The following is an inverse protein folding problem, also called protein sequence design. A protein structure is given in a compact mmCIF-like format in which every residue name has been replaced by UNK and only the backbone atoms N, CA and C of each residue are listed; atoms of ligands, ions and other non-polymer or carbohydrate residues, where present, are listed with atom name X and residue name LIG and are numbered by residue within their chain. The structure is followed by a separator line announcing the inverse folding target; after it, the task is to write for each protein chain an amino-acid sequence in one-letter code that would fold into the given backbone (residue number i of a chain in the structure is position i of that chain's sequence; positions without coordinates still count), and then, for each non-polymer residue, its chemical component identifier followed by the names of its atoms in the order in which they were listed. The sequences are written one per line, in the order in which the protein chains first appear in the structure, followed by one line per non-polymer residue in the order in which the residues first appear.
data_IF_467480957388
#
_entry.id   IF_467480957388
#
_cell.length_a   1.000
_cell.length_b   1.000
_cell.length_c   1.000
_cell.angle_alpha   90.00
_cell.angle_beta   90.00
_cell.angle_gamma   90.00
#
_symmetry.space_group_name_H-M   'P 1'
#
loop_
_entity.id
_entity.type
_entity.pdbx_description
1 polymer ?
#
# COMPACT_ATOMS: atom_id res chain seq x y z
N UNK A 1 -17.39 4.54 18.41
CA UNK A 1 -16.33 3.46 18.33
C UNK A 1 -15.33 4.04 18.14
N UNK A 2 -14.33 4.05 19.26
CA UNK A 2 -12.81 4.64 18.83
C UNK A 2 -12.20 3.68 18.06
N UNK A 3 -10.46 3.92 17.74
CA UNK A 3 -9.87 2.83 16.94
C UNK A 3 -9.43 2.23 17.98
N UNK A 4 -9.17 2.44 19.03
CA UNK A 4 -8.22 1.54 19.93
C UNK A 4 -9.61 0.14 20.83
N UNK A 5 -10.55 0.62 20.64
CA UNK A 5 -11.44 -0.42 21.07
C UNK A 5 -11.47 -1.19 20.08
N UNK A 6 -12.05 -1.01 18.83
CA UNK A 6 -11.60 -2.09 17.42
C UNK A 6 -10.30 -2.39 17.14
N UNK A 7 -9.38 -1.85 17.67
CA UNK A 7 -7.70 -2.02 17.29
C UNK A 7 -7.98 -3.79 18.68
N UNK A 8 -8.67 -3.45 19.68
CA UNK A 8 -8.50 -4.31 21.12
C UNK A 8 -9.03 -5.97 20.53
N UNK A 9 -10.26 -5.57 19.51
CA UNK A 9 -11.47 -7.17 18.92
C UNK A 9 -10.32 -7.00 17.71
N UNK A 10 -10.10 -6.61 17.25
CA UNK A 10 -9.47 -7.03 15.28
C UNK A 10 -8.09 -7.70 15.79
N UNK A 11 -7.14 -7.36 16.41
CA UNK A 11 -6.08 -7.85 16.35
C UNK A 11 -5.19 -9.28 16.78
N UNK A 12 -6.27 -10.30 17.20
CA UNK A 12 -5.68 -11.42 17.16
C UNK A 12 -7.40 -12.57 16.61
N UNK A 13 -8.59 -12.08 16.27
CA UNK A 13 -9.38 -12.55 15.47
C UNK A 13 -9.71 -12.11 14.23
N UNK A 14 -9.13 -11.13 13.22
CA UNK A 14 -9.16 -10.90 11.99
C UNK A 14 -9.06 -11.84 11.13
N UNK A 15 -10.02 -12.20 10.08
CA UNK A 15 -9.77 -12.95 9.17
C UNK A 15 -8.77 -12.70 7.79
N UNK A 16 -7.99 -11.18 8.16
CA UNK A 16 -6.84 -10.66 7.95
C UNK A 16 -5.93 -11.22 8.01
N UNK A 17 -5.77 -11.71 9.16
CA UNK A 17 -4.97 -12.14 10.02
C UNK A 17 -4.20 -13.55 9.54
N UNK A 18 -2.51 -13.14 9.41
CA UNK A 18 -2.04 -14.97 8.93
C UNK A 18 -0.64 -14.38 10.04
N UNK A 19 -0.67 -15.46 10.88
CA UNK A 19 0.18 -16.02 11.71
C UNK A 19 0.87 -17.27 11.13
N UNK A 20 2.38 -17.25 10.69
CA UNK A 20 3.47 -18.47 10.41
C UNK A 20 4.92 -18.12 10.53
N UNK A 21 5.87 -18.55 10.87
CA UNK A 21 6.95 -18.75 10.71
C UNK A 21 7.84 -17.35 12.14
N UNK A 22 6.56 -17.84 12.81
CA UNK A 22 7.09 -16.73 14.06
C UNK A 22 6.91 -15.05 14.00
N UNK A 23 5.73 -15.18 12.87
CA UNK A 23 5.73 -13.56 12.35
C UNK A 23 4.37 -13.80 11.84
N UNK A 24 3.36 -12.20 12.31
CA UNK A 24 1.79 -11.61 11.98
C UNK A 24 1.84 -10.50 11.38
N UNK A 25 1.85 -10.85 10.23
CA UNK A 25 0.75 -10.36 9.08
C UNK A 25 -0.35 -9.77 8.69
N UNK A 26 -0.64 -9.42 8.25
CA UNK A 26 -2.18 -8.97 7.83
C UNK A 26 -2.86 -7.98 6.38
N UNK A 27 -3.46 -8.72 5.75
CA UNK A 27 -3.84 -8.85 3.85
C UNK A 27 -4.82 -8.04 4.09
N UNK A 28 -4.92 -7.13 4.98
CA UNK A 28 -5.94 -6.50 4.99
C UNK A 28 -5.89 -4.76 3.64
N UNK A 29 -7.02 -4.59 2.79
CA UNK A 29 -6.98 -3.95 2.12
C UNK A 29 -6.60 -1.88 3.05
N UNK A 30 -5.54 -1.07 2.45
CA UNK A 30 -5.22 -0.12 2.99
C UNK A 30 -4.10 0.00 3.69
N UNK A 31 -3.71 -1.51 4.03
CA UNK A 31 -2.07 -1.62 4.86
C UNK A 31 -0.76 -1.36 4.19
N UNK A 32 -0.38 -0.41 4.38
CA UNK A 32 0.99 0.24 3.83
C UNK A 32 2.04 -0.98 3.73
N UNK A 33 2.13 -1.55 4.99
CA UNK A 33 3.42 -2.86 5.48
C UNK A 33 2.96 -4.11 5.32
N UNK A 34 1.63 -4.65 5.06
CA UNK A 34 1.63 -5.72 5.26
C UNK A 34 1.65 -6.57 6.98
N UNK A 35 1.98 -5.41 7.84
CA UNK A 35 2.14 -6.47 9.15
C UNK A 35 1.15 -6.14 10.01
N UNK A 36 0.50 -6.64 10.77
CA UNK A 36 -0.17 -6.39 12.06
C UNK A 36 -0.03 -5.58 13.20
N UNK A 37 -0.49 -4.26 12.75
CA UNK A 37 -0.11 -3.18 13.77
C UNK A 37 -0.81 -2.34 13.69
N UNK A 38 -1.40 -1.44 15.00
CA UNK A 38 -2.17 -0.67 15.18
C UNK A 38 -1.83 0.81 14.31
N UNK A 39 -0.79 1.15 14.11
CA UNK A 39 -0.36 2.03 13.21
C UNK A 39 -0.39 2.28 11.98
N UNK A 40 -0.49 1.11 11.28
CA UNK A 40 -0.65 0.52 9.46
C UNK A 40 -1.85 0.13 9.13
N UNK A 41 -2.75 -0.35 10.35
CA UNK A 41 -4.60 -0.65 9.94
C UNK A 41 -5.25 0.37 9.11
N UNK A 42 -5.45 -0.65 7.84
CA UNK A 42 -6.23 0.48 7.24
C UNK A 42 -7.74 0.59 8.07
N UNK A 43 -8.51 -0.22 8.02
CA UNK A 43 -9.58 -0.31 8.78
C UNK A 43 -10.58 0.30 10.08
N UNK A 44 -9.44 0.57 10.80
CA UNK A 44 -9.96 0.88 11.90
C UNK A 44 -9.82 2.58 12.33
N UNK A 45 -8.75 3.32 11.70
CA UNK A 45 -8.57 4.41 11.57
C UNK A 45 -9.89 5.50 10.83
N UNK A 46 -9.91 6.26 11.30
CA UNK A 46 -11.21 7.47 10.49
C UNK A 46 -10.16 8.14 9.40
N UNK A 47 -8.80 8.48 9.69
CA UNK A 47 -7.90 8.66 8.75
C UNK A 47 -6.82 7.53 8.02
N UNK A 48 -7.28 7.36 6.51
CA UNK A 48 -6.32 6.22 6.68
C UNK A 48 -5.50 6.14 5.19
N UNK A 49 -4.55 6.23 4.60
CA UNK A 49 -3.66 6.21 3.43
C UNK A 49 -3.37 4.79 2.55
N UNK A 50 -3.93 4.21 1.81
CA UNK A 50 -3.51 3.09 0.89
C UNK A 50 -3.01 3.56 0.13
N UNK A 51 -1.77 2.46 -0.58
CA UNK A 51 -1.39 2.56 -1.97
C UNK A 51 -1.25 1.37 -2.69
N UNK A 52 -1.72 1.26 -4.17
CA UNK A 52 -2.43 0.08 -4.54
C UNK A 52 -2.33 0.45 -6.05
N UNK A 53 -1.90 -1.07 -6.82
CA UNK A 53 -1.38 -0.87 -8.24
C UNK A 53 -2.52 -0.19 -9.40
N UNK A 54 -2.82 0.11 -10.34
CA UNK A 54 -3.64 0.59 -11.14
C UNK A 54 -3.72 -1.05 -11.62
N UNK A 55 -5.72 -0.87 -12.20
CA UNK A 55 -6.29 -1.96 -12.73
C UNK A 55 -5.47 -2.13 -14.14
N UNK A 56 -4.92 -1.45 -15.29
CA UNK A 56 -4.45 -1.10 -16.00
C UNK A 56 -2.68 -1.76 -16.02
N UNK A 57 -2.36 -2.17 -14.77
CA UNK A 57 -0.76 -2.35 -14.94
C UNK A 57 0.27 -0.91 -14.88
N UNK A 58 -0.45 -0.33 -15.21
CA UNK A 58 0.62 1.24 -15.22
C UNK A 58 0.01 2.64 -14.30
N UNK A 59 0.71 2.49 -13.47
CA UNK A 59 0.58 3.98 -12.18
C UNK A 59 0.34 3.10 -10.88
N UNK A 60 -0.13 4.11 -10.21
CA UNK A 60 -0.53 3.69 -8.79
C UNK A 60 -1.84 4.62 -8.39
N UNK A 61 -2.31 3.89 -7.83
CA UNK A 61 -3.41 4.14 -7.05
C UNK A 61 -3.76 4.33 -5.44
N UNK A 62 -3.91 6.07 -5.17
CA UNK A 62 -3.86 6.20 -3.78
C UNK A 62 -5.05 6.44 -3.24
N UNK A 63 -5.22 5.09 -2.01
CA UNK A 63 -6.82 5.84 -1.39
C UNK A 63 -6.78 6.49 -0.33
N UNK A 64 -7.51 7.32 -0.30
CA UNK A 64 -7.64 7.87 1.13
C UNK A 64 -9.29 7.78 1.75
N UNK A 65 -9.15 7.41 2.68
CA UNK A 65 -10.31 7.34 3.75
C UNK A 65 -11.02 8.99 3.78
N UNK A 66 -12.48 9.46 3.40
CA UNK A 66 -13.08 10.38 3.75
C UNK A 66 -13.48 10.35 4.95
N UNK A 67 -13.37 12.16 5.61
CA UNK A 67 -13.70 11.96 7.46
C UNK A 67 -14.85 11.86 7.77
N UNK A 68 -15.85 12.72 6.76
CA UNK A 68 -17.09 12.04 6.55
C UNK A 68 -17.75 10.22 6.06
N UNK A 69 -18.67 10.68 6.64
CA UNK A 69 -19.47 8.93 5.87
C UNK A 69 -18.89 7.85 6.62
N UNK A 70 -18.06 7.67 8.15
CA UNK A 70 -17.30 6.57 8.49
C UNK A 70 -18.21 5.30 8.68
N UNK A 71 -20.16 5.51 8.23
CA UNK A 71 -20.22 4.26 8.35
C UNK A 71 -20.57 4.46 7.08
N UNK A 72 -20.36 4.94 6.14
CA UNK A 72 -21.18 4.66 4.94
C UNK A 72 -19.86 3.86 3.77
N UNK A 73 -19.31 2.65 3.88
CA UNK A 73 -18.39 2.04 3.68
C UNK A 73 -18.19 2.72 1.64
N UNK A 74 -19.37 2.41 1.04
CA UNK A 74 -19.16 2.84 -0.57
C UNK A 74 -18.68 4.13 -0.57
N UNK A 75 -19.24 5.48 0.16
CA UNK A 75 -18.20 6.74 -0.05
C UNK A 75 -17.33 6.91 0.62
N UNK A 76 -16.98 6.05 1.75
CA UNK A 76 -15.48 6.43 2.46
C UNK A 76 -14.60 6.39 1.41
N UNK A 77 -13.71 6.07 0.65
CA UNK A 77 -12.91 6.05 0.27
C UNK A 77 -12.81 6.63 -1.02
N UNK A 78 -11.52 7.27 -1.52
CA UNK A 78 -11.82 8.26 -2.67
C UNK A 78 -10.12 7.36 -3.25
N UNK A 79 -10.21 7.02 -4.25
CA UNK A 79 -9.46 6.79 -5.39
C UNK A 79 -8.82 7.88 -6.28
N UNK A 80 -7.42 7.96 -6.40
CA UNK A 80 -6.92 8.35 -7.18
C UNK A 80 -5.65 8.30 -8.03
N UNK A 81 -6.10 8.00 -9.11
CA UNK A 81 -4.95 7.32 -10.18
C UNK A 81 -3.83 8.19 -10.41
N UNK A 82 -2.78 7.82 -10.33
CA UNK A 82 -1.38 8.50 -10.74
C UNK A 82 -0.79 7.85 -11.75
N UNK A 83 -0.22 7.80 -12.82
CA UNK A 83 -0.16 7.43 -13.84
C UNK A 83 0.93 8.40 -13.95
N UNK A 84 1.96 9.19 -13.60
CA UNK A 84 3.21 9.81 -13.77
C UNK A 84 4.60 9.09 -13.90
N UNK A 85 5.28 9.71 -14.52
CA UNK A 85 6.94 9.47 -14.55
C UNK A 85 7.04 9.11 -12.75
N UNK A 86 8.17 8.06 -12.20
CA UNK A 86 8.27 7.32 -11.18
C UNK A 86 8.42 8.69 -9.80
N UNK A 87 9.47 9.99 -10.35
CA UNK A 87 9.66 10.57 -9.51
C UNK A 87 8.31 11.87 -9.09
N UNK A 88 7.73 12.30 -10.55
CA UNK A 88 6.24 13.20 -9.88
C UNK A 88 5.38 12.29 -9.43
N UNK A 89 5.14 11.08 -9.53
CA UNK A 89 4.46 10.06 -8.70
C UNK A 89 4.45 10.27 -7.26
N UNK A 90 6.16 9.66 -7.05
CA UNK A 90 6.18 9.91 -5.54
C UNK A 90 6.23 11.22 -4.70
N UNK A 91 6.40 12.14 -5.63
CA UNK A 91 6.28 13.71 -5.10
C UNK A 91 5.39 14.12 -4.71
N UNK A 92 4.14 13.24 -6.05
CA UNK A 92 2.74 13.41 -5.79
C UNK A 92 2.17 13.24 -4.54
N UNK A 93 2.69 11.88 -4.14
CA UNK A 93 2.29 11.40 -2.76
C UNK A 93 2.99 12.12 -1.62
N UNK A 94 3.80 12.29 -1.67
CA UNK A 94 4.44 13.21 -0.72
C UNK A 94 3.73 14.14 -0.52
N UNK A 95 3.79 14.98 -0.71
CA UNK A 95 3.07 16.04 -0.83
C UNK A 95 1.35 16.20 -0.37
N UNK A 96 0.68 14.69 -1.17
CA UNK A 96 -0.78 14.67 -0.71
C UNK A 96 -0.53 14.28 0.99
N UNK A 97 0.57 13.77 1.47
CA UNK A 97 0.44 13.48 2.86
C UNK A 97 0.69 14.90 3.82
N UNK A 98 1.93 15.73 3.07
CA UNK A 98 2.79 16.06 4.31
C UNK A 98 1.90 17.62 3.95
N UNK A 99 1.59 18.60 2.76
CA UNK A 99 0.49 19.83 2.85
C UNK A 99 -0.40 19.46 3.47
N UNK A 100 -1.57 18.32 3.49
CA UNK A 100 -2.60 18.73 3.84
C UNK A 100 -2.94 17.57 5.64
N UNK A 101 -1.51 17.99 6.07
CA UNK A 101 -1.56 17.09 7.44
C UNK A 101 -1.91 15.89 7.80
N UNK A 102 -2.00 14.74 6.65
CA UNK A 102 -3.85 13.92 6.88
C UNK A 102 -3.41 13.05 7.28
N UNK A 103 -1.88 12.42 7.01
CA UNK A 103 -1.80 11.16 7.88
C UNK A 103 -0.07 10.83 8.28
N UNK A 104 0.99 12.29 8.17
CA UNK A 104 2.05 12.26 8.45
C UNK A 104 3.42 11.25 8.74
N UNK A 105 2.90 10.20 9.48
CA UNK A 105 3.34 9.11 10.25
C UNK A 105 3.66 8.32 9.11
N UNK A 106 2.47 7.90 8.40
CA UNK A 106 2.40 6.71 6.92
C UNK A 106 3.22 7.18 6.41
N UNK A 107 3.56 8.83 5.78
CA UNK A 107 4.50 8.95 4.60
C UNK A 107 5.11 8.23 3.98
N UNK A 108 6.23 8.26 5.16
CA UNK A 108 7.47 7.18 4.19
C UNK A 108 6.59 5.90 3.94
N UNK A 109 6.00 5.20 4.80
CA UNK A 109 5.30 4.01 4.12
C UNK A 109 4.69 3.70 3.02
N UNK A 110 3.79 5.15 2.58
CA UNK A 110 3.07 5.25 1.47
C UNK A 110 3.97 5.43 -0.15
N UNK A 111 5.39 6.05 0.67
CA UNK A 111 6.27 5.92 -1.06
C UNK A 111 7.40 5.05 -1.21
N UNK A 112 7.53 4.31 -0.27
CA UNK A 112 8.38 2.78 -0.07
C UNK A 112 6.96 1.72 -0.92
N UNK A 113 6.19 1.76 -0.68
CA UNK A 113 5.16 1.08 -0.75
C UNK A 113 4.74 1.39 -2.56
N UNK A 114 4.89 2.81 -2.92
CA UNK A 114 4.35 3.52 -4.32
C UNK A 114 5.74 2.51 -5.15
N UNK A 115 6.86 3.23 -4.60
CA UNK A 115 8.11 2.75 -5.08
C UNK A 115 8.39 0.88 -5.15
N UNK A 116 8.21 0.45 -4.56
CA UNK A 116 8.01 -0.95 -4.76
C UNK A 116 6.67 -1.38 -5.74
N UNK A 117 5.83 -1.12 -5.94
CA UNK A 117 4.90 -1.09 -7.02
C UNK A 117 5.14 -0.29 -8.11
N UNK A 118 5.78 0.59 -8.58
CA UNK A 118 6.76 1.04 -9.89
C UNK A 118 8.07 -0.03 -10.09
N UNK A 119 8.60 -0.36 -9.10
CA UNK A 119 9.40 -1.43 -9.58
C UNK A 119 9.01 -2.47 -9.84
N UNK A 120 7.84 -2.97 -9.49
CA UNK A 120 7.16 -4.22 -10.14
C UNK A 120 6.70 -3.91 -11.27
N UNK A 121 6.29 -3.00 -11.18
CA UNK A 121 5.51 -2.46 -13.06
C UNK A 121 6.70 -2.92 -13.92
N UNK A 122 7.81 -2.60 -13.79
CA UNK A 122 9.01 -2.42 -14.71
C UNK A 122 9.29 -3.70 -15.02
N UNK A 123 9.26 -3.84 -16.66
CA UNK A 123 9.50 -5.09 -17.26
C UNK A 123 10.67 -5.56 -16.73
N UNK A 124 10.75 -7.14 -16.35
CA UNK A 124 11.76 -7.65 -15.92
C UNK A 124 12.90 -8.03 -16.96
N UNK A 125 13.68 -7.42 -17.34
CA UNK A 125 14.57 -8.42 -18.31
C UNK A 125 15.34 -9.53 -17.93
N UNK A 126 14.76 -10.78 -18.58
CA UNK A 126 15.28 -12.08 -18.34
C UNK A 126 16.57 -11.64 -19.34
N UNK A 127 17.83 -12.16 -18.18
CA UNK A 127 19.25 -11.98 -18.30
C UNK A 127 18.96 -13.54 -19.16
N UNK A 128 19.17 -13.92 -20.24
CA UNK A 128 18.96 -14.86 -21.33
C UNK A 128 20.46 -15.45 -20.10
N UNK A 129 20.44 -16.83 -19.77
CA UNK A 129 22.54 -17.53 -19.59
C UNK A 129 22.62 -17.84 -21.06
N UNK A 130 24.41 -16.74 -21.00
CA UNK A 130 25.30 -16.77 -22.02
C UNK A 130 25.26 -18.45 -21.88
N UNK A 131 24.96 -18.75 -23.08
CA UNK A 131 25.40 -20.68 -23.64
C UNK A 131 26.40 -20.14 -24.22
N UNK A 132 27.60 -20.86 -23.30
CA UNK A 132 29.06 -20.92 -24.07
C UNK A 132 28.63 -21.41 -25.63
N UNK A 133 29.24 -20.78 -26.56
CA UNK A 133 29.55 -21.60 -27.59
C UNK A 133 30.34 -22.93 -27.97
N UNK A 134 29.15 -23.54 -28.57
CA UNK A 134 29.61 -25.03 -28.34
C UNK A 134 31.18 -24.63 -30.02
N UNK A 135 32.18 -25.60 -29.70
CA UNK A 135 33.39 -25.64 -30.38
C UNK A 135 32.68 -26.63 -31.06
N UNK A 136 32.99 -26.02 -32.85
CA UNK A 136 32.53 -27.42 -34.37
C UNK A 136 33.75 -28.32 -33.84
N UNK A 137 33.72 -29.05 -34.42
CA UNK A 137 34.83 -30.57 -34.45
C UNK A 137 35.00 -30.30 -36.12
#
# INVERSE_FOLDING_TARGET
MSAHLQWMVVRNCSSFLIKRNKQTYSTEPNNLKARNSFRYNGLIHRKTVGVEPAADGKGVVVVIKRRSGQRKPATSYVRTTINKNARATLSSIRHMIRKNKYRPDLRMAAIRRASAILRSQKPVMVKRKRTRPTKSS
#
